data_IF_868986034584
#
_entry.id   IF_868986034584
#
_cell.length_a   1.000
_cell.length_b   1.000
_cell.length_c   1.000
_cell.angle_alpha   90.00
_cell.angle_beta   90.00
_cell.angle_gamma   90.00
#
_symmetry.space_group_name_H-M   'P 1'
#
loop_
_entity.id
_entity.type
_entity.pdbx_description
1 polymer ?
#
# COMPACT_ATOMS: atom_id res chain seq x y z
N UNK A 1 -0.98 -29.22 -5.61
CA UNK A 1 -2.27 -29.77 -4.14
C UNK A 1 -3.16 -28.69 -4.50
N UNK A 2 -4.40 -29.24 -4.80
CA UNK A 2 -5.34 -28.39 -5.33
C UNK A 2 -6.01 -28.09 -3.50
N UNK A 3 -6.00 -26.11 -3.18
CA UNK A 3 -6.13 -25.87 -2.49
C UNK A 3 -7.88 -25.97 -1.98
N UNK A 4 -8.00 -27.13 -0.93
CA UNK A 4 -9.33 -26.71 -0.77
C UNK A 4 -10.25 -25.73 -0.14
N UNK A 5 -11.20 -25.74 -0.70
CA UNK A 5 -12.32 -24.53 -0.34
C UNK A 5 -11.89 -23.88 0.92
N UNK A 6 -11.99 -23.01 1.11
CA UNK A 6 -12.30 -22.38 2.85
C UNK A 6 -13.47 -22.96 3.89
N UNK A 7 -13.54 -23.64 4.83
CA UNK A 7 -14.78 -23.66 5.42
C UNK A 7 -15.45 -22.09 5.72
N UNK A 8 -16.90 -22.31 5.37
CA UNK A 8 -17.80 -21.36 6.12
C UNK A 8 -17.43 -20.68 7.34
N UNK A 9 -16.47 -21.37 8.26
CA UNK A 9 -16.35 -20.86 9.73
C UNK A 9 -14.84 -20.03 9.59
N UNK A 10 -14.01 -20.94 8.92
CA UNK A 10 -12.70 -19.95 8.59
C UNK A 10 -13.01 -18.77 8.03
N UNK A 11 -13.87 -18.61 6.86
CA UNK A 11 -14.06 -17.58 6.46
C UNK A 11 -14.94 -16.35 7.62
N UNK A 12 -15.57 -16.63 8.12
CA UNK A 12 -16.27 -16.04 9.25
C UNK A 12 -15.79 -15.88 10.02
N UNK A 13 -14.59 -16.47 10.76
CA UNK A 13 -13.40 -15.76 11.77
C UNK A 13 -12.37 -14.97 11.22
N UNK A 14 -12.21 -15.04 10.05
CA UNK A 14 -11.08 -14.29 9.35
C UNK A 14 -11.92 -12.60 8.93
N UNK A 15 -13.45 -12.55 8.57
CA UNK A 15 -13.98 -11.55 8.42
C UNK A 15 -14.13 -10.67 9.89
N UNK A 16 -14.41 -11.65 10.99
CA UNK A 16 -14.63 -10.95 12.38
C UNK A 16 -13.52 -10.48 13.00
N UNK A 17 -12.30 -10.86 12.63
CA UNK A 17 -10.69 -10.07 12.78
C UNK A 17 -10.75 -9.43 12.01
N UNK A 18 -11.04 -8.89 10.79
CA UNK A 18 -10.85 -8.24 10.03
C UNK A 18 -11.67 -6.42 11.00
N UNK A 19 -13.16 -7.26 10.90
CA UNK A 19 -13.59 -5.84 12.03
C UNK A 19 -13.19 -5.70 13.05
N UNK A 20 -12.56 -6.72 13.75
CA UNK A 20 -11.77 -6.09 15.69
C UNK A 20 -11.04 -5.43 14.62
N UNK A 21 -10.12 -5.45 13.82
CA UNK A 21 -8.66 -5.04 13.32
C UNK A 21 -9.30 -2.76 12.79
N UNK A 22 -10.26 -3.46 11.91
CA UNK A 22 -10.80 -1.68 11.75
C UNK A 22 -11.10 -1.36 13.10
N UNK A 23 -12.01 -1.73 13.74
CA UNK A 23 -12.30 -1.35 14.97
C UNK A 23 -11.09 -0.72 16.31
N UNK A 24 -9.55 -1.61 16.31
CA UNK A 24 -9.14 -1.25 17.27
C UNK A 24 -8.27 -0.25 15.85
N UNK A 25 -8.11 -0.08 15.12
CA UNK A 25 -7.25 1.15 14.44
C UNK A 25 -8.15 2.75 14.77
N UNK A 26 -9.29 2.48 15.00
CA UNK A 26 -9.85 3.81 15.33
C UNK A 26 -9.58 4.28 16.89
N UNK A 27 -9.09 3.24 17.81
CA UNK A 27 -8.41 3.55 18.75
C UNK A 27 -7.01 3.57 19.37
N UNK A 28 -6.72 2.93 17.93
CA UNK A 28 -4.68 3.03 17.62
C UNK A 28 -4.35 3.93 17.25
N UNK A 29 -5.00 4.81 16.25
CA UNK A 29 -4.62 5.90 15.43
C UNK A 29 -3.73 7.16 16.53
N UNK A 30 -2.96 6.96 15.81
CA UNK A 30 -1.66 8.54 16.97
C UNK A 30 -1.00 9.11 15.54
N UNK A 31 -1.55 10.28 16.20
CA UNK A 31 -1.24 11.48 15.01
C UNK A 31 0.46 11.86 15.49
N UNK A 32 1.31 11.76 14.34
CA UNK A 32 2.52 11.72 14.16
C UNK A 32 3.13 12.87 13.44
N UNK A 33 4.16 13.17 13.82
CA UNK A 33 5.05 14.48 13.01
C UNK A 33 4.59 14.36 11.63
N UNK A 34 4.51 13.10 10.93
CA UNK A 34 4.66 13.20 9.32
C UNK A 34 3.05 13.11 9.07
N UNK A 35 2.31 13.68 9.84
CA UNK A 35 1.17 13.78 9.53
C UNK A 35 0.80 15.03 8.70
N UNK A 36 1.78 16.47 9.38
CA UNK A 36 1.94 17.40 8.86
C UNK A 36 1.99 17.91 7.59
N UNK A 37 2.97 16.52 7.02
CA UNK A 37 2.99 16.73 5.47
C UNK A 37 1.84 15.93 4.98
N UNK A 38 1.68 15.05 5.36
CA UNK A 38 0.66 13.62 4.19
C UNK A 38 -1.02 14.51 4.40
N UNK A 39 -1.82 15.28 5.82
CA UNK A 39 -2.85 15.29 6.48
C UNK A 39 -3.20 16.44 5.66
N UNK A 40 -1.60 17.81 5.27
CA UNK A 40 -1.38 19.41 4.98
C UNK A 40 -1.87 19.17 3.37
N UNK A 41 -1.11 17.92 2.46
CA UNK A 41 -1.42 17.73 1.12
C UNK A 41 -3.15 17.47 1.21
N UNK A 42 -3.51 16.34 1.70
CA UNK A 42 -4.81 15.73 1.47
C UNK A 42 -5.96 17.79 1.86
N UNK A 43 -5.62 17.60 3.11
CA UNK A 43 -6.10 19.53 3.37
C UNK A 43 -6.18 20.75 2.20
N UNK A 44 -4.92 20.48 1.52
CA UNK A 44 -4.80 21.65 0.60
C UNK A 44 -6.02 20.86 -0.69
N UNK A 45 -5.98 19.69 -1.07
CA UNK A 45 -7.02 19.31 -2.22
C UNK A 45 -8.26 19.65 -1.97
N UNK A 46 -8.61 19.72 -0.50
CA UNK A 46 -10.25 19.54 -0.28
C UNK A 46 -10.34 21.29 -0.16
N UNK A 47 -9.31 21.97 -0.20
CA UNK A 47 -9.97 23.49 -0.11
C UNK A 47 -9.81 24.43 -1.25
N UNK A 48 -8.60 24.12 -1.84
CA UNK A 48 -8.46 24.54 -3.44
C UNK A 48 -8.36 23.20 -4.43
N UNK A 49 -9.78 23.42 -5.37
CA UNK A 49 -10.02 23.01 -6.86
C UNK A 49 -9.18 22.32 -7.64
N UNK A 50 -7.87 21.99 -6.44
CA UNK A 50 -6.38 21.77 -7.34
C UNK A 50 -6.44 20.53 -6.78
N UNK A 51 -5.99 19.06 -7.84
CA UNK A 51 -5.65 17.51 -7.44
C UNK A 51 -4.37 17.92 -6.95
N UNK A 52 -3.24 18.76 -7.45
CA UNK A 52 -1.70 18.80 -6.80
C UNK A 52 -1.50 19.93 -6.13
N UNK A 53 -0.83 20.01 -5.11
CA UNK A 53 -0.08 21.43 -4.51
C UNK A 53 0.81 21.70 -5.27
N UNK A 54 0.74 23.17 -5.98
CA UNK A 54 1.68 23.71 -7.06
C UNK A 54 2.52 24.88 -6.06
N UNK A 55 2.51 25.04 -4.84
CA UNK A 55 3.20 25.37 -3.46
C UNK A 55 3.62 24.37 -2.43
N UNK A 56 4.49 24.44 -1.45
CA UNK A 56 4.69 24.07 -0.06
C UNK A 56 2.99 24.54 0.77
N UNK A 57 2.82 23.47 0.98
CA UNK A 57 1.61 23.53 1.94
C UNK A 57 1.86 23.18 3.39
N UNK A 58 3.08 23.65 3.85
CA UNK A 58 3.75 23.62 4.97
C UNK A 58 4.05 25.09 5.57
N UNK A 59 5.17 25.58 4.67
CA UNK A 59 5.63 26.71 5.32
C UNK A 59 4.97 28.09 3.65
N UNK A 60 4.09 28.20 4.33
CA UNK A 60 3.38 29.08 3.14
C UNK A 60 4.17 30.04 2.55
N UNK A 61 4.95 30.34 1.28
CA UNK A 61 5.90 31.34 1.17
C UNK A 61 7.67 30.61 0.43
N UNK A 62 8.02 30.94 -0.60
CA UNK A 62 8.99 30.78 -1.16
C UNK A 62 10.95 30.47 -0.16
N UNK A 63 10.69 30.08 1.17
CA UNK A 63 11.46 30.37 2.08
C UNK A 63 12.65 29.17 1.78
N UNK A 64 11.39 27.90 1.60
CA UNK A 64 11.81 26.62 1.55
C UNK A 64 12.03 26.09 0.05
N UNK A 65 12.86 26.29 -0.85
CA UNK A 65 12.34 25.86 -2.37
C UNK A 65 12.62 24.33 -2.53
N UNK A 66 13.51 23.70 -1.38
CA UNK A 66 13.42 22.14 -1.15
C UNK A 66 12.53 21.66 -0.88
N UNK A 67 11.35 22.06 -0.30
CA UNK A 67 10.27 20.88 -0.51
C UNK A 67 9.04 20.88 -1.94
N UNK A 68 9.92 21.79 -2.80
CA UNK A 68 9.09 21.76 -4.47
C UNK A 68 8.59 20.08 -4.78
N UNK A 69 7.37 19.53 -4.91
CA UNK A 69 7.23 17.92 -5.23
C UNK A 69 7.59 17.83 -6.30
N UNK A 70 8.63 16.85 -5.93
CA UNK A 70 9.88 16.30 -7.51
C UNK A 70 9.44 15.39 -7.76
N UNK A 71 9.11 14.52 -8.61
CA UNK A 71 9.08 13.49 -8.91
C UNK A 71 7.36 13.16 -9.04
N UNK A 72 7.46 11.95 -9.20
CA UNK A 72 5.74 11.00 -9.45
C UNK A 72 5.18 11.57 -7.79
N UNK A 73 4.14 12.55 -8.26
CA UNK A 73 3.69 12.47 -6.52
C UNK A 73 2.88 11.97 -6.10
N UNK A 74 2.84 11.19 -4.93
CA UNK A 74 2.06 10.27 -4.04
C UNK A 74 1.00 10.92 -4.18
N UNK A 75 -0.16 9.71 -5.24
CA UNK A 75 -1.47 10.49 -5.25
C UNK A 75 -2.21 9.58 -4.37
N UNK A 76 -1.88 9.67 -3.15
CA UNK A 76 -2.62 8.99 -2.21
C UNK A 76 -3.26 10.05 -0.89
N UNK A 77 -2.69 11.01 -0.88
CA UNK A 77 -2.87 12.45 -0.30
C UNK A 77 -3.97 12.77 -0.97
N UNK A 78 -3.67 13.17 -2.17
CA UNK A 78 -4.69 13.83 -2.76
C UNK A 78 -6.08 13.23 -3.29
N UNK A 79 -6.30 11.96 -3.38
CA UNK A 79 -7.36 10.92 -3.76
C UNK A 79 -7.94 11.24 -2.16
N UNK A 80 -7.24 11.06 -0.62
CA UNK A 80 -7.77 11.37 0.54
C UNK A 80 -8.44 12.75 0.74
N UNK A 81 -8.27 13.53 0.09
CA UNK A 81 -8.36 14.91 -0.26
C UNK A 81 -9.59 15.15 -1.23
N UNK A 82 -9.46 14.51 -2.32
CA UNK A 82 -10.55 14.45 -3.31
C UNK A 82 -11.73 14.02 -2.99
N UNK A 83 -11.92 12.41 -1.99
CA UNK A 83 -12.95 11.98 -1.30
C UNK A 83 -13.20 13.38 -0.53
N UNK A 84 -12.84 13.85 0.22
CA UNK A 84 -13.25 14.71 1.59
C UNK A 84 -14.11 16.02 1.50
N UNK A 85 -13.69 16.27 -0.28
CA UNK A 85 -14.07 17.71 -0.93
C UNK A 85 -14.97 17.03 -1.58
N UNK A 86 -15.85 16.06 -1.87
CA UNK A 86 -17.25 15.50 -2.04
C UNK A 86 -18.17 14.70 -0.78
N UNK A 87 -17.19 14.90 0.34
CA UNK A 87 -18.22 14.44 1.51
C UNK A 87 -18.28 15.67 2.53
N UNK A 88 -19.23 15.96 3.43
CA UNK A 88 -19.44 16.66 4.42
C UNK A 88 -18.32 16.39 5.60
N UNK A 89 -17.04 15.65 5.30
CA UNK A 89 -16.11 15.57 6.85
C UNK A 89 -14.74 16.20 6.16
N UNK A 90 -13.67 16.14 6.94
CA UNK A 90 -12.78 17.24 6.85
C UNK A 90 -11.86 16.09 6.10
N UNK A 91 -11.02 16.07 5.50
CA UNK A 91 -9.41 15.29 4.95
C UNK A 91 -9.04 14.67 5.97
N UNK A 92 -8.64 15.51 6.98
CA UNK A 92 -8.23 14.02 8.19
C UNK A 92 -9.33 12.95 9.18
N UNK A 93 -10.48 13.92 8.80
CA UNK A 93 -11.84 12.44 9.38
C UNK A 93 -11.54 11.50 8.07
N UNK A 94 -11.61 11.96 7.04
CA UNK A 94 -11.52 11.02 5.72
C UNK A 94 -10.54 9.80 6.47
N UNK A 95 -9.26 10.64 6.48
CA UNK A 95 -7.47 9.38 6.69
C UNK A 95 -7.90 8.67 7.76
N UNK A 96 -8.22 9.44 9.08
CA UNK A 96 -8.10 8.89 10.33
C UNK A 96 -9.42 7.89 10.80
N UNK A 97 -10.79 8.23 10.55
CA UNK A 97 -11.77 7.57 10.46
C UNK A 97 -12.36 6.61 9.39
N UNK A 98 -12.53 7.15 8.40
CA UNK A 98 -12.64 6.03 7.06
C UNK A 98 -11.48 5.32 6.59
N UNK A 99 -10.13 6.23 6.22
CA UNK A 99 -9.21 5.23 5.88
C UNK A 99 -8.23 3.96 6.76
N UNK A 100 -8.19 4.60 7.83
CA UNK A 100 -7.53 3.54 8.77
C UNK A 100 -8.35 2.32 9.17
N UNK A 101 -9.50 2.21 9.49
CA UNK A 101 -10.20 1.04 9.52
C UNK A 101 -10.36 0.48 8.21
N UNK A 102 -10.60 1.03 7.01
CA UNK A 102 -10.28 0.27 5.80
C UNK A 102 -9.53 0.08 6.01
N UNK A 103 -8.42 -0.08 5.90
CA UNK A 103 -6.64 -0.46 5.62
C UNK A 103 -6.22 -1.31 6.46
N UNK A 104 -6.71 -1.27 7.93
CA UNK A 104 -6.48 -2.35 8.76
C UNK A 104 -7.46 -3.56 8.71
N UNK A 105 -8.44 -3.42 7.86
CA UNK A 105 -9.28 -5.01 6.96
C UNK A 105 -9.03 -5.04 5.99
N UNK A 106 -8.97 -4.73 5.19
CA UNK A 106 -7.61 -5.14 3.88
C UNK A 106 -6.58 -5.93 4.22
N UNK A 107 -5.87 -5.48 5.02
CA UNK A 107 -4.90 -5.95 5.54
C UNK A 107 -4.82 -7.43 6.06
N UNK A 108 -5.63 -7.82 7.14
CA UNK A 108 -6.10 -8.87 7.49
C UNK A 108 -6.42 -9.87 6.43
N UNK A 109 -7.33 -9.20 5.45
CA UNK A 109 -7.62 -9.93 4.27
C UNK A 109 -6.70 -10.26 3.31
N UNK A 110 -5.79 -9.46 3.31
CA UNK A 110 -4.85 -9.64 2.11
C UNK A 110 -4.07 -11.04 2.86
N UNK A 111 -3.66 -10.51 3.79
CA UNK A 111 -2.60 -11.73 4.78
C UNK A 111 -3.16 -12.70 4.50
N UNK A 112 -4.29 -13.26 4.91
CA UNK A 112 -4.97 -14.40 4.59
C UNK A 112 -5.07 -14.65 3.78
N UNK A 113 -5.09 -13.97 2.63
CA UNK A 113 -5.09 -14.63 1.14
C UNK A 113 -3.52 -15.04 0.78
N UNK A 114 -2.57 -13.86 1.04
CA UNK A 114 -1.00 -14.63 1.46
C UNK A 114 -1.39 -15.86 1.69
N UNK A 115 -1.32 -15.99 3.04
CA UNK A 115 -1.13 -17.17 4.04
C UNK A 115 -1.90 -18.80 2.99
N UNK A 116 -3.29 -18.43 2.51
CA UNK A 116 -3.30 -19.78 1.64
C UNK A 116 -2.54 -20.02 0.15
N UNK A 117 -2.36 -18.91 -0.42
CA UNK A 117 -1.42 -19.15 -1.53
C UNK A 117 -0.11 -19.93 -0.99
N UNK A 118 0.27 -19.42 0.54
CA UNK A 118 1.70 -19.79 0.73
C UNK A 118 1.50 -21.59 0.92
N UNK A 119 0.35 -21.76 1.52
CA UNK A 119 -0.17 -23.37 1.89
C UNK A 119 -0.13 -23.64 3.05
N UNK A 120 -0.10 -22.76 4.27
CA UNK A 120 -0.17 -22.46 5.18
C UNK A 120 -1.22 -23.64 5.69
N UNK A 121 -0.77 -24.07 6.61
CA UNK A 121 -1.97 -25.65 7.35
C UNK A 121 -3.33 -24.91 7.90
N UNK A 122 -3.10 -24.27 8.84
CA UNK A 122 -4.06 -23.42 9.47
C UNK A 122 -4.00 -21.73 8.94
N UNK A 123 -4.70 -21.35 7.77
CA UNK A 123 -4.47 -19.72 7.51
C UNK A 123 -5.06 -19.10 8.66
N UNK A 124 -6.02 -18.83 8.94
CA UNK A 124 -7.16 -18.08 9.62
C UNK A 124 -6.49 -18.29 11.08
N UNK A 125 -5.98 -19.64 11.98
CA UNK A 125 -5.20 -19.41 12.99
C UNK A 125 -3.76 -18.34 12.83
N UNK A 126 -2.80 -18.53 11.96
CA UNK A 126 -2.25 -17.76 11.04
C UNK A 126 -2.25 -16.32 10.77
N UNK A 127 -3.19 -16.11 10.52
CA UNK A 127 -3.59 -15.17 10.34
C UNK A 127 -4.24 -13.90 11.87
N UNK A 128 -4.77 -14.56 12.84
CA UNK A 128 -5.03 -14.42 13.85
C UNK A 128 -4.06 -14.01 14.90
N UNK A 129 -3.09 -15.02 14.82
CA UNK A 129 -1.63 -15.15 16.03
C UNK A 129 -0.94 -13.83 14.94
N UNK A 130 -0.94 -13.46 13.46
CA UNK A 130 0.16 -12.51 13.19
C UNK A 130 -0.66 -10.94 13.22
N UNK A 131 -1.72 -11.01 13.40
CA UNK A 131 -2.92 -9.37 13.81
C UNK A 131 -3.11 -9.11 15.10
N UNK A 132 -2.87 -10.14 15.98
CA UNK A 132 -2.81 -10.02 17.90
C UNK A 132 -0.97 -9.44 17.73
N UNK A 133 0.11 -10.09 17.26
CA UNK A 133 1.06 -9.84 16.96
C UNK A 133 1.17 -8.12 16.74
N UNK A 134 1.00 -8.28 16.14
CA UNK A 134 1.01 -6.70 15.15
C UNK A 134 0.41 -5.64 16.24
N UNK A 135 -0.82 -5.98 16.82
CA UNK A 135 -1.80 -5.16 17.56
C UNK A 135 -0.49 -4.81 19.31
N UNK A 136 0.12 -6.22 19.69
CA UNK A 136 1.11 -6.07 20.78
C UNK A 136 1.95 -5.28 20.61
N UNK A 137 2.67 -5.08 19.05
CA UNK A 137 3.82 -4.57 18.86
C UNK A 137 3.82 -3.43 18.55
N UNK A 138 2.42 -2.86 18.26
CA UNK A 138 2.04 -1.54 17.71
C UNK A 138 2.07 -0.41 19.33
N UNK A 139 1.96 -1.18 20.54
CA UNK A 139 2.29 -0.29 21.78
C UNK A 139 3.41 0.37 21.33
N UNK A 140 4.91 0.13 20.71
CA UNK A 140 6.24 0.21 20.92
C UNK A 140 5.91 1.65 19.41
N UNK A 141 6.77 2.58 20.09
CA UNK A 141 6.87 3.73 19.14
C UNK A 141 7.22 3.19 17.57
N UNK A 142 8.37 2.96 17.73
CA UNK A 142 9.27 1.98 16.50
C UNK A 142 8.79 0.99 15.46
N UNK A 143 8.13 0.50 16.05
CA UNK A 143 7.73 -1.38 15.79
C UNK A 143 7.15 -1.46 15.08
N UNK A 144 6.50 -2.40 14.18
CA UNK A 144 6.29 -2.46 12.60
C UNK A 144 4.83 -2.97 13.06
N UNK A 145 4.59 -3.24 14.25
CA UNK A 145 2.90 -3.20 14.61
C UNK A 145 2.58 -1.48 14.84
N UNK A 146 3.07 -0.55 15.40
CA UNK A 146 2.69 0.91 15.36
C UNK A 146 2.46 0.83 14.18
N UNK A 147 3.23 0.94 12.97
CA UNK A 147 3.31 1.32 11.73
C UNK A 147 2.05 0.85 11.12
N UNK A 148 1.73 -0.86 11.27
CA UNK A 148 0.62 -1.59 10.18
C UNK A 148 -0.97 -0.89 10.90
N UNK A 149 -1.05 -0.61 12.04
CA UNK A 149 -1.79 -0.35 13.31
C UNK A 149 -2.13 1.10 13.12
N UNK A 150 -1.01 1.66 13.66
CA UNK A 150 -0.98 3.29 14.54
C UNK A 150 -1.13 4.32 13.63
N UNK A 151 -0.61 3.60 12.15
CA UNK A 151 -0.44 4.72 10.83
C UNK A 151 -0.91 4.49 9.95
N UNK A 152 -2.25 3.26 9.66
CA UNK A 152 -3.29 2.69 8.77
C UNK A 152 -3.33 3.48 7.58
N UNK A 153 -3.75 5.07 8.11
CA UNK A 153 -4.17 6.68 7.01
C UNK A 153 -2.83 6.19 6.26
N UNK A 154 -1.38 6.03 6.10
CA UNK A 154 -0.67 6.50 5.48
C UNK A 154 -0.40 5.60 4.35
N UNK A 155 0.01 6.12 3.08
CA UNK A 155 0.13 5.08 1.59
C UNK A 155 1.71 4.55 2.07
N UNK A 156 2.41 4.73 2.57
CA UNK A 156 3.49 3.92 2.71
C UNK A 156 2.57 2.52 3.44
N UNK A 157 2.11 2.60 4.60
CA UNK A 157 0.94 1.26 5.42
C UNK A 157 0.54 0.56 4.86
N UNK A 158 -0.33 0.99 3.89
CA UNK A 158 -1.37 1.01 2.82
C UNK A 158 -0.43 -0.35 1.53
N UNK A 159 0.68 0.31 0.97
CA UNK A 159 1.66 -0.47 0.62
C UNK A 159 2.12 -1.58 0.99
N UNK A 160 2.33 -1.82 2.26
CA UNK A 160 3.19 -2.29 2.88
C UNK A 160 2.06 -3.80 3.69
N UNK A 161 0.90 -2.84 4.09
CA UNK A 161 -0.24 -4.36 4.74
C UNK A 161 -1.48 -4.77 3.78
N UNK A 162 -1.27 -3.83 2.28
CA UNK A 162 -2.32 -4.37 1.55
C UNK A 162 -2.40 -4.52 0.32
N UNK A 163 -1.14 -3.82 -0.25
CA UNK A 163 -0.59 -4.28 -1.78
C UNK A 163 0.05 -4.81 -1.59
N UNK A 164 1.73 -5.12 -0.82
CA UNK A 164 2.18 -6.33 -0.74
C UNK A 164 2.18 -7.18 -0.81
N UNK A 165 0.99 -8.09 0.40
CA UNK A 165 0.37 -9.02 0.45
C UNK A 165 -0.16 -9.48 -0.71
N UNK A 166 -1.08 -8.55 -1.49
CA UNK A 166 -2.16 -8.67 -2.84
C UNK A 166 -1.27 -8.85 -4.05
N UNK A 167 0.37 -8.28 -3.76
CA UNK A 167 0.98 -8.67 -5.31
C UNK A 167 1.47 -9.90 -5.33
N UNK A 168 1.90 -10.25 -3.85
CA UNK A 168 2.69 -11.70 -3.59
C UNK A 168 1.61 -12.70 -4.02
N UNK A 169 0.69 -12.96 -3.65
CA UNK A 169 -0.64 -13.55 -3.52
C UNK A 169 -0.53 -13.76 -5.43
N UNK A 170 -0.96 -12.53 -6.29
CA UNK A 170 -1.15 -12.54 -7.56
C UNK A 170 0.07 -13.09 -8.46
N UNK A 171 1.24 -12.86 -7.80
CA UNK A 171 2.67 -12.99 -8.28
C UNK A 171 3.21 -14.44 -8.57
N UNK A 172 2.77 -15.30 -7.31
CA UNK A 172 3.31 -16.65 -7.24
C UNK A 172 1.79 -17.56 -7.97
N UNK A 173 0.87 -16.82 -8.09
CA UNK A 173 -0.61 -17.55 -8.69
C UNK A 173 0.15 -17.26 -10.49
N UNK A 174 0.50 -15.95 -10.76
CA UNK A 174 0.99 -15.77 -11.88
C UNK A 174 1.64 -16.61 -12.40
N UNK A 175 3.16 -16.96 -11.86
CA UNK A 175 3.98 -17.84 -11.88
C UNK A 175 3.81 -19.55 -11.62
N UNK A 176 2.88 -20.04 -11.12
CA UNK A 176 2.16 -21.05 -10.98
C UNK A 176 1.15 -21.21 -12.60
N UNK A 177 0.03 -20.40 -12.92
CA UNK A 177 -1.15 -20.88 -13.65
C UNK A 177 -0.44 -20.01 -15.25
N UNK A 178 0.27 -18.81 -15.40
CA UNK A 178 0.02 -18.27 -16.19
C UNK A 178 -1.23 -17.30 -16.64
N UNK A 179 -2.07 -16.85 -16.00
CA UNK A 179 -3.67 -16.34 -16.16
C UNK A 179 -3.37 -14.99 -16.22
N UNK A 180 -3.91 -14.51 -17.49
CA UNK A 180 -3.83 -13.40 -18.05
C UNK A 180 -4.22 -12.35 -16.39
N UNK A 181 -5.70 -12.73 -15.86
CA UNK A 181 -5.96 -12.37 -14.53
C UNK A 181 -4.99 -11.52 -13.52
N UNK A 182 -4.19 -12.80 -13.08
CA UNK A 182 -3.30 -12.45 -12.53
C UNK A 182 -2.37 -11.61 -13.02
N UNK A 183 -1.73 -11.15 -14.07
CA UNK A 183 -1.55 -10.36 -15.28
C UNK A 183 -1.94 -8.77 -14.58
N UNK A 184 -2.74 -8.75 -14.70
CA UNK A 184 -3.74 -7.27 -15.03
C UNK A 184 -3.71 -7.54 -13.58
N UNK A 185 -3.85 -7.92 -12.68
CA UNK A 185 -4.18 -7.62 -11.21
C UNK A 185 -2.36 -7.40 -10.66
N UNK A 186 -1.68 -7.39 -10.77
CA UNK A 186 -0.36 -7.29 -10.66
C UNK A 186 0.32 -5.69 -11.21
N UNK A 187 -0.38 -5.69 -12.47
CA UNK A 187 -0.17 -4.06 -13.41
C UNK A 187 -0.84 -3.33 -12.76
N UNK A 188 -1.81 -3.53 -12.27
CA UNK A 188 -3.02 -2.89 -11.30
C UNK A 188 -2.74 -2.53 -10.15
N UNK A 189 -1.92 -3.47 -9.33
CA UNK A 189 -1.09 -3.27 -8.35
C UNK A 189 0.07 -2.72 -7.82
N UNK A 190 0.70 -2.64 -8.92
CA UNK A 190 1.98 -2.24 -9.59
C UNK A 190 2.07 -0.31 -9.71
N UNK A 191 0.43 0.05 -10.37
CA UNK A 191 0.54 1.21 -10.51
C UNK A 191 0.03 1.87 -9.40
N UNK A 192 -0.79 1.27 -8.98
CA UNK A 192 -1.20 1.61 -6.99
C UNK A 192 0.10 1.60 -6.13
N UNK A 193 0.44 1.53 -6.18
CA UNK A 193 1.67 1.13 -5.33
C UNK A 193 2.62 2.07 -5.63
N UNK A 194 3.08 2.84 -6.97
CA UNK A 194 4.04 3.51 -7.09
C UNK A 194 2.81 4.99 -6.84
N UNK A 195 2.15 4.67 -6.91
CA UNK A 195 0.69 6.03 -6.23
C UNK A 195 0.90 6.13 -4.58
N UNK A 196 1.19 4.95 -3.98
CA UNK A 196 1.19 5.04 -2.38
C UNK A 196 2.67 5.44 -1.71
N UNK A 197 3.35 5.50 -2.53
CA UNK A 197 4.92 5.25 -1.62
C UNK A 197 5.90 5.79 -3.26
N UNK A 198 7.05 6.37 -3.13
CA UNK A 198 7.97 6.17 -4.19
C UNK A 198 9.27 4.81 -3.54
N UNK A 199 9.29 4.60 -2.26
CA UNK A 199 9.54 3.15 -2.55
C UNK A 199 9.28 2.21 -2.58
N UNK A 200 7.49 2.29 -3.51
CA UNK A 200 7.39 1.11 -3.96
C UNK A 200 7.89 0.99 -5.38
N UNK A 201 9.03 2.03 -5.80
CA UNK A 201 9.53 1.63 -7.36
C UNK A 201 10.13 0.11 -6.32
N UNK A 202 11.28 0.38 -5.55
CA UNK A 202 12.18 -1.00 -5.27
C UNK A 202 11.25 -1.81 -4.74
N UNK A 203 10.29 -2.05 -3.34
CA UNK A 203 9.59 -3.06 -3.41
C UNK A 203 8.50 -4.03 -4.03
N UNK A 204 7.78 -2.97 -5.17
CA UNK A 204 7.08 -3.37 -5.59
C UNK A 204 7.60 -4.60 -6.79
N UNK A 205 8.69 -4.03 -7.57
CA UNK A 205 9.49 -4.49 -8.16
C UNK A 205 10.41 -5.61 -7.49
N UNK A 206 10.57 -5.58 -6.49
CA UNK A 206 11.03 -7.27 -5.88
C UNK A 206 9.93 -7.99 -5.60
N UNK A 207 8.90 -7.29 -5.39
CA UNK A 207 7.61 -8.35 -4.48
C UNK A 207 7.24 -9.16 -6.19
N UNK A 208 7.16 -8.45 -6.91
CA UNK A 208 6.17 -9.31 -8.28
C UNK A 208 7.56 -10.02 -8.82
N UNK A 209 8.71 -9.73 -9.11
CA UNK A 209 9.99 -10.86 -9.69
C UNK A 209 10.22 -11.74 -8.64
N UNK A 210 10.22 -11.87 -7.43
CA UNK A 210 10.47 -13.05 -6.52
C UNK A 210 9.71 -13.62 -6.49
N UNK A 211 8.07 -12.84 -6.80
CA UNK A 211 6.51 -14.09 -6.43
C UNK A 211 6.44 -14.60 -8.02
N UNK A 212 6.36 -13.95 -9.03
CA UNK A 212 6.55 -14.55 -10.20
C UNK A 212 7.90 -15.67 -10.64
N UNK A 213 9.22 -15.61 -9.86
CA UNK A 213 9.68 -16.50 -9.86
C UNK A 213 9.58 -17.76 -9.02
N UNK A 214 9.59 -17.61 -8.11
CA UNK A 214 8.94 -18.61 -6.74
C UNK A 214 7.82 -19.59 -8.01
N UNK A 215 6.66 -19.22 -8.21
CA UNK A 215 5.80 -19.38 -8.81
C UNK A 215 5.84 -20.28 -10.06
N UNK A 216 6.58 -20.06 -10.56
CA UNK A 216 7.20 -20.26 -11.82
C UNK A 216 8.37 -21.59 -11.86
N UNK A 217 9.11 -21.28 -10.92
CA UNK A 217 10.12 -22.12 -10.37
C UNK A 217 9.45 -23.32 -10.27
N UNK A 218 8.18 -23.43 -8.85
CA UNK A 218 7.47 -24.32 -8.44
C UNK A 218 6.82 -24.97 -10.11
N UNK A 219 6.48 -24.64 -10.89
CA UNK A 219 5.48 -25.19 -11.51
C UNK A 219 6.53 -25.51 -12.76
N UNK A 220 7.76 -25.36 -12.67
CA UNK A 220 8.46 -25.90 -13.82
C UNK A 220 8.43 -25.15 -14.78
N UNK A 221 7.78 -23.82 -15.00
CA UNK A 221 7.15 -22.83 -16.10
C UNK A 221 8.25 -21.64 -16.48
N UNK A 222 9.41 -21.84 -16.27
CA UNK A 222 10.42 -20.38 -15.62
C UNK A 222 10.09 -19.44 -16.98
N UNK A 223 9.80 -19.99 -18.16
CA UNK A 223 9.27 -18.86 -19.39
C UNK A 223 8.58 -17.91 -18.85
N UNK A 224 7.82 -18.08 -17.92
CA UNK A 224 6.89 -17.10 -17.17
C UNK A 224 7.42 -15.98 -16.96
N UNK A 225 8.26 -16.03 -16.16
CA UNK A 225 8.93 -14.78 -15.48
C UNK A 225 9.39 -13.79 -16.33
N UNK A 226 10.00 -13.81 -17.55
CA UNK A 226 9.80 -12.67 -18.57
C UNK A 226 8.32 -12.45 -18.83
N UNK A 227 7.88 -13.27 -19.30
CA UNK A 227 5.84 -12.51 -19.03
C UNK A 227 6.08 -11.65 -17.83
N UNK A 228 6.11 -11.98 -16.81
CA UNK A 228 5.55 -10.99 -15.37
C UNK A 228 6.47 -10.06 -15.42
N UNK A 229 8.05 -9.95 -16.59
CA UNK A 229 8.46 -8.54 -16.20
C UNK A 229 7.57 -7.27 -16.88
N UNK A 230 6.57 -7.89 -17.37
CA UNK A 230 5.40 -6.66 -18.09
C UNK A 230 4.48 -6.18 -17.19
N UNK A 231 4.45 -6.67 -15.66
CA UNK A 231 4.13 -5.82 -14.60
C UNK A 231 4.97 -4.90 -13.73
N UNK A 232 6.08 -5.00 -14.68
CA UNK A 232 7.33 -3.67 -13.82
C UNK A 232 7.31 -2.65 -14.70
N UNK A 233 6.47 -2.30 -15.42
CA UNK A 233 6.49 -0.93 -16.61
C UNK A 233 6.31 0.24 -15.25
N UNK A 234 4.95 -0.40 -14.59
CA UNK A 234 4.61 1.17 -13.82
C UNK A 234 6.05 1.68 -12.96
N UNK A 235 6.37 0.74 -12.23
CA UNK A 235 7.71 1.55 -11.43
C UNK A 235 8.57 1.58 -12.50
N UNK A 236 9.18 0.99 -13.31
CA UNK A 236 9.84 1.34 -14.03
C UNK A 236 9.64 3.01 -14.77
N UNK A 237 8.51 3.27 -15.40
CA UNK A 237 8.41 4.19 -15.72
C UNK A 237 8.45 5.58 -14.35
N UNK A 238 7.81 5.23 -13.27
CA UNK A 238 8.43 6.24 -12.28
C UNK A 238 9.72 6.36 -11.90
N UNK A 239 10.29 5.25 -11.77
CA UNK A 239 12.21 5.47 -11.82
C UNK A 239 12.31 6.22 -12.72
N UNK A 240 12.35 6.27 -13.60
CA UNK A 240 12.87 6.82 -14.72
C UNK A 240 12.17 8.27 -15.01
N UNK A 241 11.13 8.86 -14.82
CA UNK A 241 10.67 9.80 -14.22
C UNK A 241 11.86 10.54 -12.98
N UNK A 242 11.87 9.69 -12.15
CA UNK A 242 12.72 10.08 -10.89
C UNK A 242 14.20 11.11 -10.96
N UNK A 243 14.83 9.77 -12.07
CA UNK A 243 16.18 9.72 -12.33
C UNK A 243 16.23 11.39 -13.31
N UNK A 244 15.15 11.39 -14.48
CA UNK A 244 15.40 12.32 -15.31
C UNK A 244 14.99 13.77 -14.48
N UNK A 245 14.48 13.80 -13.76
CA UNK A 245 13.69 15.01 -12.94
C UNK A 245 15.18 15.20 -12.49
N UNK A 246 15.88 15.10 -11.43
CA UNK A 246 16.99 15.25 -10.85
C UNK A 246 17.82 16.34 -11.01
N UNK A 247 18.58 16.13 -12.56
CA UNK A 247 19.00 17.10 -12.83
C UNK A 247 18.68 18.77 -13.28
N UNK A 248 17.25 18.70 -13.33
CA UNK A 248 16.59 19.92 -13.41
C UNK A 248 16.06 21.02 -12.04
N UNK A 249 16.43 19.82 -10.80
CA UNK A 249 16.46 20.80 -9.60
C UNK A 249 17.71 20.99 -9.21
N UNK A 250 18.90 20.57 -9.56
CA UNK A 250 20.24 21.00 -9.12
C UNK A 250 20.33 22.44 -10.31
N UNK A 251 20.05 22.21 -11.11
CA UNK A 251 20.50 23.53 -11.98
C UNK A 251 18.94 24.35 -10.92
N UNK A 252 18.41 24.05 -10.66
CA UNK A 252 17.00 25.50 -10.23
C UNK A 252 17.50 25.89 -8.73
N UNK A 253 18.95 25.35 -8.33
CA UNK A 253 19.08 25.66 -6.70
C UNK A 253 21.07 26.46 -6.88
N UNK A 254 21.35 26.76 -8.04
CA UNK A 254 22.24 27.35 -8.46
C UNK A 254 22.37 28.50 -8.53
#
# INVERSE_FOLDING_TARGET
>A
TAQSSPTSLAVRSVLLLALLAALLSLVMVRPDRDDVFVMNRAAYVEEHDSSFPTRDTIFSDDVLPTQRPAGPQMSFEPLIGSIAAWLPFRAAAVGYFGVAPLVAALGVLALWRLLRTLGARAPSLACWVGTIWLVLDGTMHRSFGNFAMGRSWQGKVVLVAVVVPVLWHHAISFGRSGSRRHLLMLLAGSLAGVGLSSSAVLVVSGVIFAGVAAGAVAARRTHRILAGLVALAPPAVAATWIVLAEPQRLEATG
#
